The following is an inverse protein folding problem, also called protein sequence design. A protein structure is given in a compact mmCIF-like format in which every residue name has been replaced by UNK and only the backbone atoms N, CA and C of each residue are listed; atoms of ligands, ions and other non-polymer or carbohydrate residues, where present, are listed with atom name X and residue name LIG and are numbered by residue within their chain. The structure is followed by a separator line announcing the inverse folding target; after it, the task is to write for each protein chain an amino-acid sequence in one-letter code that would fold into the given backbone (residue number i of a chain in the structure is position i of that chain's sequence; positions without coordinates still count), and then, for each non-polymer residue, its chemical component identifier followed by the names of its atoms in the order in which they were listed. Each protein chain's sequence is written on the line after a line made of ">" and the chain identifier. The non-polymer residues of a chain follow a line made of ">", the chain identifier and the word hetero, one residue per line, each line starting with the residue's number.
data_IF_220393200499
#
_entry.id   IF_220393200499
#
_cell.length_a   1.000
_cell.length_b   1.000
_cell.length_c   1.000
_cell.angle_alpha   90.00
_cell.angle_beta   90.00
_cell.angle_gamma   90.00
#
_symmetry.space_group_name_H-M   'P 1'
#
loop_
_entity.id
_entity.type
_entity.pdbx_description
1 polymer ?
#
# COMPACT_ATOMS: atom_id res chain seq x y z
N UNK A 1 39.60 -22.91 36.79
CA UNK A 1 40.26 -23.24 35.47
C UNK A 1 39.09 -23.55 34.03
N UNK A 2 38.86 -22.55 33.37
CA UNK A 2 39.07 -22.76 31.94
C UNK A 2 39.61 -21.43 31.60
N UNK A 3 39.87 -20.57 30.98
CA UNK A 3 40.09 -19.31 29.67
C UNK A 3 40.24 -20.20 28.94
N UNK A 4 39.93 -19.94 27.57
CA UNK A 4 40.46 -20.17 26.30
C UNK A 4 39.62 -19.60 25.33
N UNK A 5 40.32 -18.24 25.09
CA UNK A 5 40.24 -16.93 24.41
C UNK A 5 41.10 -17.69 22.54
N UNK A 6 40.41 -18.34 22.01
CA UNK A 6 40.87 -18.36 20.14
C UNK A 6 40.66 -16.74 19.63
N UNK A 7 41.96 -16.43 19.71
CA UNK A 7 41.62 -14.83 18.71
C UNK A 7 42.53 -15.17 17.69
N UNK A 8 41.40 -15.47 16.88
CA UNK A 8 41.91 -15.79 15.24
C UNK A 8 42.08 -14.40 13.91
N UNK A 9 43.10 -13.76 14.55
CA UNK A 9 43.54 -13.13 13.47
C UNK A 9 44.25 -13.35 12.03
N UNK A 10 43.59 -12.73 11.44
CA UNK A 10 43.94 -12.87 9.98
C UNK A 10 43.55 -11.35 9.85
N UNK A 11 44.58 -10.45 9.09
CA UNK A 11 45.18 -9.54 8.49
C UNK A 11 44.56 -9.64 7.54
N UNK A 12 43.66 -8.73 6.54
CA UNK A 12 43.30 -8.28 5.28
C UNK A 12 44.45 -7.55 4.76
N UNK A 13 45.52 -8.10 3.84
CA UNK A 13 46.50 -7.21 2.94
C UNK A 13 45.92 -6.48 2.09
N UNK A 14 45.66 -4.99 1.87
CA UNK A 14 45.59 -3.70 0.93
C UNK A 14 46.53 -3.92 -0.14
N UNK A 15 45.85 -4.85 -1.34
CA UNK A 15 46.33 -4.41 -2.89
C UNK A 15 45.42 -3.52 -3.67
N UNK A 16 45.48 -2.29 -3.44
CA UNK A 16 44.90 -1.16 -4.62
C UNK A 16 45.14 -1.92 -6.21
N UNK A 17 44.27 -2.40 -6.41
CA UNK A 17 43.60 -2.65 -7.68
C UNK A 17 43.58 -1.53 -8.56
N UNK A 18 43.71 -0.41 -9.35
CA UNK A 18 43.18 -0.21 -10.86
C UNK A 18 41.32 -0.16 -10.77
N UNK A 19 41.35 1.31 -10.62
CA UNK A 19 39.71 1.32 -11.52
C UNK A 19 39.35 1.28 -12.77
N UNK A 20 39.19 -0.10 -13.31
CA UNK A 20 38.75 -0.01 -14.31
C UNK A 20 37.11 0.40 -14.86
N UNK A 21 37.04 1.53 -15.30
CA UNK A 21 35.43 1.77 -15.56
C UNK A 21 35.07 0.65 -16.93
N UNK A 22 34.04 -1.01 -16.23
CA UNK A 22 33.55 -1.00 -17.41
C UNK A 22 32.38 -0.63 -16.91
N UNK A 23 31.22 -0.38 -18.21
CA UNK A 23 30.28 0.19 -18.10
C UNK A 23 29.48 -1.49 -18.40
N UNK A 24 28.94 -1.77 -16.67
CA UNK A 24 28.60 -2.87 -16.96
C UNK A 24 26.70 -2.69 -16.97
N UNK A 25 25.97 -2.89 -18.31
CA UNK A 25 25.22 -3.31 -18.32
C UNK A 25 24.15 -3.52 -17.81
N UNK A 26 22.96 -2.91 -16.97
CA UNK A 26 22.17 -3.86 -15.65
C UNK A 26 21.83 -4.52 -16.21
N UNK A 27 22.24 -5.70 -15.74
CA UNK A 27 21.79 -7.27 -16.13
C UNK A 27 20.37 -6.64 -15.08
N UNK A 28 19.30 -7.59 -15.15
CA UNK A 28 17.88 -7.60 -14.57
C UNK A 28 17.95 -8.15 -13.37
N UNK A 29 18.37 -7.61 -12.61
CA UNK A 29 18.89 -7.54 -11.03
C UNK A 29 17.68 -8.16 -10.60
N UNK A 30 17.47 -9.53 -10.56
CA UNK A 30 16.58 -10.89 -10.05
C UNK A 30 16.03 -10.30 -8.63
N UNK A 31 15.60 -8.70 -8.25
CA UNK A 31 14.76 -8.08 -7.03
C UNK A 31 14.31 -9.69 -5.96
N UNK A 32 14.53 -9.53 -4.59
CA UNK A 32 13.94 -10.61 -4.12
C UNK A 32 12.45 -10.58 -4.07
N UNK A 33 11.37 -11.47 -3.36
CA UNK A 33 10.41 -11.36 -3.27
C UNK A 33 9.79 -10.16 -1.97
N UNK A 34 10.65 -10.25 -1.20
CA UNK A 34 10.69 -9.55 -0.29
C UNK A 34 10.90 -8.11 -0.59
N UNK A 35 12.20 -7.69 -1.75
CA UNK A 35 11.89 -6.52 -1.98
C UNK A 35 10.89 -6.08 -2.92
N UNK A 36 10.21 -6.61 -3.72
CA UNK A 36 9.00 -6.54 -4.74
C UNK A 36 8.20 -6.10 -3.76
N UNK A 37 7.60 -6.94 -2.95
CA UNK A 37 6.42 -6.37 -1.49
C UNK A 37 6.62 -5.02 -1.42
N UNK A 38 7.68 -5.00 -0.76
CA UNK A 38 8.03 -3.45 0.32
C UNK A 38 8.12 -2.60 -1.09
N UNK A 39 8.48 -2.60 -2.27
CA UNK A 39 8.32 -1.77 -3.33
C UNK A 39 6.87 -1.64 -3.52
N UNK A 40 6.30 -2.39 -4.25
CA UNK A 40 4.64 -2.43 -4.02
C UNK A 40 4.12 -1.77 -3.08
N UNK A 41 4.16 -2.03 -1.65
CA UNK A 41 3.16 -1.04 -1.02
C UNK A 41 4.04 0.43 -0.79
N UNK A 42 4.93 0.46 -0.80
CA UNK A 42 5.34 2.11 -1.01
C UNK A 42 5.04 3.10 -1.91
N UNK A 43 4.86 2.14 -3.16
CA UNK A 43 4.36 2.40 -4.34
C UNK A 43 2.84 3.01 -4.04
N UNK A 44 1.95 1.86 -3.54
CA UNK A 44 0.60 1.86 -3.30
C UNK A 44 0.07 3.35 -2.09
N UNK A 45 1.40 3.29 -1.58
CA UNK A 45 1.41 3.98 -0.31
C UNK A 45 1.28 5.95 -1.04
N UNK A 46 2.14 5.92 -2.13
CA UNK A 46 2.55 7.20 -2.74
C UNK A 46 1.29 7.61 -3.72
N UNK A 47 0.71 6.51 -4.29
CA UNK A 47 -0.35 6.78 -5.27
C UNK A 47 -1.81 7.13 -4.17
N UNK A 48 -1.81 6.41 -3.05
CA UNK A 48 -2.82 6.59 -2.42
C UNK A 48 -2.84 7.99 -1.61
N UNK A 49 -1.86 8.80 -1.64
CA UNK A 49 -1.36 9.88 -0.90
C UNK A 49 -1.76 11.36 -2.53
N UNK A 50 -1.42 11.16 -3.41
CA UNK A 50 -1.26 11.56 -4.51
C UNK A 50 -3.43 11.84 -4.95
N UNK A 51 -3.78 10.69 -5.12
CA UNK A 51 -5.03 10.82 -5.44
C UNK A 51 -6.19 11.10 -5.07
N UNK A 52 -6.86 12.00 -5.24
CA UNK A 52 -8.15 11.79 -4.01
C UNK A 52 -9.14 11.23 -3.96
N UNK A 53 -9.97 11.16 -2.84
CA UNK A 53 -10.72 9.99 -2.37
C UNK A 53 -11.95 10.27 -3.09
N UNK A 54 -11.92 11.21 -3.68
CA UNK A 54 -13.56 11.92 -4.47
C UNK A 54 -13.33 11.31 -5.67
N UNK A 55 -12.49 11.54 -6.26
CA UNK A 55 -12.35 11.38 -7.57
C UNK A 55 -12.32 9.39 -7.52
N UNK A 56 -11.49 8.79 -6.84
CA UNK A 56 -11.69 7.24 -6.69
C UNK A 56 -12.78 6.82 -6.37
N UNK A 57 -13.63 7.87 -5.09
CA UNK A 57 -14.91 6.90 -5.20
C UNK A 57 -15.77 7.30 -6.35
N UNK A 58 -16.20 8.04 -7.76
CA UNK A 58 -16.45 8.80 -8.37
C UNK A 58 -16.02 7.27 -9.72
N UNK A 59 -15.09 7.29 -9.52
CA UNK A 59 -14.26 5.92 -10.47
C UNK A 59 -14.78 4.84 -10.12
N UNK A 60 -14.72 4.48 -8.97
CA UNK A 60 -15.52 2.72 -8.31
C UNK A 60 -17.16 3.16 -8.77
N UNK A 61 -18.12 4.18 -8.49
CA UNK A 61 -19.51 4.28 -8.92
C UNK A 61 -18.86 3.44 -10.65
N UNK A 62 -18.35 4.69 -11.56
CA UNK A 62 -18.54 4.22 -12.76
C UNK A 62 -18.09 2.59 -13.46
N UNK A 63 -17.52 2.38 -12.65
CA UNK A 63 -16.73 0.73 -12.73
C UNK A 63 -18.06 -0.26 -12.10
N UNK A 64 -18.57 0.19 -11.31
CA UNK A 64 -19.62 -0.72 -10.70
C UNK A 64 -20.79 -0.42 -11.66
N UNK A 65 -21.20 0.60 -12.39
CA UNK A 65 -21.91 0.71 -13.69
C UNK A 65 -21.26 0.20 -14.42
N UNK A 66 -20.13 0.56 -15.41
CA UNK A 66 -19.59 -0.07 -16.17
C UNK A 66 -20.03 -2.17 -16.14
N UNK A 67 -19.63 -2.73 -14.73
CA UNK A 67 -19.83 -3.87 -14.96
C UNK A 67 -21.31 -4.18 -15.13
N UNK A 68 -22.39 -3.51 -13.96
CA UNK A 68 -23.76 -4.07 -14.49
C UNK A 68 -23.97 -4.43 -15.55
N UNK A 69 -23.80 -3.07 -16.72
CA UNK A 69 -24.00 -3.19 -18.50
C UNK A 69 -23.35 -4.15 -18.97
N UNK A 70 -21.83 -4.41 -18.47
CA UNK A 70 -21.56 -6.28 -19.18
C UNK A 70 -22.10 -7.02 -18.51
N UNK A 71 -22.81 -7.42 -17.57
CA UNK A 71 -23.58 -8.26 -16.88
C UNK A 71 -24.62 -8.43 -17.66
N UNK A 72 -25.66 -7.53 -18.00
CA UNK A 72 -26.74 -7.26 -18.65
C UNK A 72 -26.27 -7.94 -20.13
N UNK A 73 -25.30 -7.22 -20.78
CA UNK A 73 -24.79 -7.56 -22.13
C UNK A 73 -24.57 -9.20 -22.45
N UNK A 74 -24.04 -9.52 -21.65
CA UNK A 74 -23.44 -10.99 -21.60
C UNK A 74 -24.93 -11.94 -21.55
N UNK A 75 -25.69 -11.20 -20.57
CA UNK A 75 -27.44 -12.10 -20.03
C UNK A 75 -27.86 -12.16 -21.46
N UNK A 76 -28.11 -10.81 -22.33
CA UNK A 76 -28.83 -10.87 -23.57
C UNK A 76 -27.88 -11.54 -24.35
N UNK A 77 -26.95 -11.75 -24.85
CA UNK A 77 -26.28 -12.56 -25.64
C UNK A 77 -26.38 -13.88 -24.99
N UNK A 78 -26.67 -14.58 -23.97
CA UNK A 78 -26.96 -15.61 -23.72
C UNK A 78 -28.77 -16.29 -24.11
N UNK A 79 -29.61 -14.89 -23.88
CA UNK A 79 -30.62 -15.23 -24.14
C UNK A 79 -31.09 -15.45 -25.60
N UNK A 80 -29.90 -15.11 -26.33
CA UNK A 80 -30.93 -14.52 -27.88
C UNK A 80 -30.84 -16.43 -28.92
N UNK A 81 -31.63 -16.79 -29.61
CA UNK A 81 -31.70 -18.11 -30.12
C UNK A 81 -30.24 -18.38 -30.77
N UNK A 82 -30.12 -19.50 -30.80
CA UNK A 82 -28.73 -20.33 -31.18
C UNK A 82 -27.56 -19.94 -30.62
N UNK A 83 -27.39 -19.00 -29.57
CA UNK A 83 -26.82 -18.52 -29.00
C UNK A 83 -25.56 -19.39 -28.33
N UNK A 84 -25.90 -19.79 -27.81
CA UNK A 84 -25.17 -21.87 -27.44
C UNK A 84 -24.36 -22.51 -28.55
N UNK A 85 -24.44 -22.33 -29.94
CA UNK A 85 -24.20 -22.75 -31.07
C UNK A 85 -23.48 -22.28 -31.89
N UNK A 86 -23.70 -20.66 -32.24
CA UNK A 86 -22.81 -19.59 -32.65
C UNK A 86 -21.78 -19.20 -32.10
N UNK A 87 -20.45 -19.62 -32.18
CA UNK A 87 -19.09 -19.24 -32.01
C UNK A 87 -18.53 -17.92 -32.05
N UNK A 88 -19.24 -17.51 -32.99
CA UNK A 88 -19.06 -15.76 -32.61
C UNK A 88 -20.24 -15.14 -31.90
N UNK A 89 -20.88 -15.76 -31.16
CA UNK A 89 -21.96 -15.32 -30.07
C UNK A 89 -20.79 -15.55 -28.73
N UNK A 90 -19.99 -16.92 -28.63
CA UNK A 90 -19.17 -17.43 -27.39
C UNK A 90 -17.66 -16.56 -27.78
N UNK A 91 -17.35 -15.90 -28.96
CA UNK A 91 -16.73 -14.64 -29.00
C UNK A 91 -16.33 -13.90 -28.40
N UNK A 92 -17.54 -13.24 -28.58
CA UNK A 92 -18.26 -11.84 -27.75
C UNK A 92 -18.21 -11.81 -26.22
N UNK A 93 -19.09 -13.14 -25.88
CA UNK A 93 -19.82 -12.97 -24.37
C UNK A 93 -17.62 -13.30 -23.81
N UNK A 94 -16.98 -14.28 -24.44
CA UNK A 94 -15.36 -13.97 -23.98
C UNK A 94 -14.67 -12.81 -23.50
N UNK A 95 -14.84 -11.80 -24.88
CA UNK A 95 -14.32 -10.36 -24.95
C UNK A 95 -15.17 -10.00 -23.54
N UNK A 96 -16.32 -9.58 -23.56
CA UNK A 96 -16.90 -9.16 -22.60
C UNK A 96 -16.37 -10.02 -20.89
N UNK A 97 -16.07 -11.12 -21.03
CA UNK A 97 -15.62 -11.70 -19.97
C UNK A 97 -13.86 -10.83 -18.81
N UNK A 98 -13.45 -10.83 -20.34
CA UNK A 98 -12.19 -10.14 -19.99
C UNK A 98 -12.06 -8.73 -19.93
N UNK A 99 -13.20 -8.06 -20.64
CA UNK A 99 -13.63 -6.45 -20.35
C UNK A 99 -13.95 -6.70 -18.19
N UNK A 100 -14.88 -7.14 -18.16
CA UNK A 100 -15.55 -7.52 -16.99
C UNK A 100 -14.44 -7.84 -15.89
N UNK A 101 -13.23 -8.92 -16.07
CA UNK A 101 -12.14 -9.17 -15.12
C UNK A 101 -11.49 -7.55 -15.09
N UNK A 102 -11.42 -6.98 -16.05
CA UNK A 102 -10.29 -5.95 -16.08
C UNK A 102 -10.98 -4.88 -15.16
N UNK A 103 -12.16 -4.52 -15.44
CA UNK A 103 -12.96 -4.09 -14.53
C UNK A 103 -13.14 -4.31 -12.81
N UNK A 104 -13.19 -5.42 -12.87
CA UNK A 104 -12.92 -6.03 -11.01
C UNK A 104 -11.37 -5.97 -10.41
N UNK A 105 -10.45 -6.02 -11.86
CA UNK A 105 -8.95 -6.05 -11.31
C UNK A 105 -8.90 -3.83 -10.88
N UNK A 106 -9.61 -3.31 -11.29
CA UNK A 106 -9.83 -1.78 -11.40
C UNK A 106 -10.08 -1.32 -9.45
N UNK A 107 -11.16 -2.46 -9.57
CA UNK A 107 -11.75 -2.10 -8.29
C UNK A 107 -11.05 -2.97 -7.09
N UNK A 108 -10.08 -3.51 -7.76
CA UNK A 108 -9.55 -4.21 -6.53
C UNK A 108 -7.91 -3.13 -6.30
N UNK A 109 -7.94 -2.46 -6.89
CA UNK A 109 -7.01 -1.45 -6.89
C UNK A 109 -7.28 -0.39 -6.37
N UNK A 110 -8.55 0.03 -6.81
CA UNK A 110 -9.79 0.83 -5.65
C UNK A 110 -9.56 1.01 -4.22
N UNK A 111 -10.04 -0.69 -3.74
CA UNK A 111 -10.17 -1.25 -2.62
C UNK A 111 -9.04 -0.76 -2.02
N UNK A 112 -7.83 -1.18 -2.19
CA UNK A 112 -6.26 -1.24 -1.69
C UNK A 112 -5.92 0.36 -1.16
N UNK A 113 -6.21 1.16 -2.00
CA UNK A 113 -5.86 2.50 -1.64
C UNK A 113 -6.85 3.26 -0.63
N UNK A 114 -8.10 2.39 -0.82
CA UNK A 114 -8.51 3.18 0.20
C UNK A 114 -8.17 2.29 1.64
N UNK A 115 -8.27 1.58 1.76
CA UNK A 115 -7.72 0.58 2.74
C UNK A 115 -6.19 1.72 3.34
N UNK A 116 -5.54 1.60 2.43
CA UNK A 116 -4.75 2.23 2.89
C UNK A 116 -4.62 3.62 3.51
N UNK A 117 -5.53 4.78 2.78
CA UNK A 117 -5.95 5.89 3.44
C UNK A 117 -6.80 5.66 4.89
N UNK A 118 -7.34 5.16 4.67
CA UNK A 118 -8.04 4.48 6.15
C UNK A 118 -6.61 4.12 7.36
N UNK A 119 -6.13 2.92 6.76
CA UNK A 119 -5.04 3.00 8.05
C UNK A 119 -4.51 4.32 8.40
N UNK A 120 -3.95 5.00 7.79
CA UNK A 120 -2.97 6.39 7.74
C UNK A 120 -3.73 7.29 8.69
N UNK A 121 -5.03 7.31 8.10
CA UNK A 121 -6.05 8.36 8.76
C UNK A 121 -6.06 8.05 10.11
N UNK A 122 -6.55 6.41 10.77
CA UNK A 122 -6.71 5.95 11.95
C UNK A 122 -4.89 6.02 12.89
N UNK A 123 -3.88 5.83 12.18
CA UNK A 123 -2.53 6.28 12.73
C UNK A 123 -2.40 7.90 12.92
N UNK A 124 -2.54 8.48 11.86
CA UNK A 124 -2.71 9.97 12.29
C UNK A 124 -3.59 10.23 13.39
N UNK A 125 -4.73 10.16 13.38
CA UNK A 125 -5.89 10.19 14.33
C UNK A 125 -5.20 9.80 15.97
N UNK A 126 -4.68 8.66 16.17
CA UNK A 126 -4.37 7.75 17.08
C UNK A 126 -2.95 8.50 17.90
N UNK A 127 -2.01 9.54 16.77
CA UNK A 127 -0.85 9.87 17.09
C UNK A 127 -1.20 11.62 17.71
N UNK A 128 -2.38 12.25 17.26
CA UNK A 128 -3.10 13.58 17.44
C UNK A 128 -3.63 12.84 19.15
N UNK A 129 -4.58 12.08 19.22
CA UNK A 129 -5.17 11.59 20.42
C UNK A 129 -3.97 11.49 21.67
N UNK A 130 -3.03 11.27 21.11
CA UNK A 130 -1.79 10.45 22.30
C UNK A 130 -0.99 12.06 22.59
N UNK A 131 -0.97 12.72 21.85
CA UNK A 131 -0.17 14.62 22.04
C UNK A 131 -1.17 15.01 22.78
N UNK A 132 -2.59 14.93 22.63
CA UNK A 132 -3.36 15.60 23.19
C UNK A 132 -3.49 15.23 25.04
N UNK A 133 -3.29 14.06 24.77
CA UNK A 133 -3.45 12.95 25.94
C UNK A 133 -2.35 13.67 26.83
N UNK A 134 -0.95 13.32 26.52
CA UNK A 134 0.33 14.41 26.89
C UNK A 134 0.13 15.65 27.52
N UNK A 135 -0.23 16.33 26.55
CA UNK A 135 -0.23 17.78 27.07
C UNK A 135 -1.56 18.08 28.25
N UNK A 136 -2.48 17.19 27.98
CA UNK A 136 -3.36 17.05 29.28
C UNK A 136 -2.82 16.64 30.40
N UNK A 137 -2.27 15.91 30.66
CA UNK A 137 -0.95 15.87 31.61
C UNK A 137 -0.27 16.31 32.14
N UNK A 138 0.55 17.29 31.16
CA UNK A 138 1.55 18.35 31.52
C UNK A 138 0.85 19.32 32.47
N UNK A 139 -0.63 19.73 31.58
CA UNK A 139 -0.97 20.78 32.00
C UNK A 139 -1.59 20.29 33.67
N UNK A 140 -2.18 19.57 34.05
CA UNK A 140 -2.65 18.74 35.24
C UNK A 140 -1.47 19.10 36.02
N UNK A 141 -0.43 18.52 35.77
CA UNK A 141 1.23 18.32 36.92
C UNK A 141 1.44 20.43 37.19
N UNK A 142 1.60 20.59 35.95
CA UNK A 142 1.29 22.38 36.67
C UNK A 142 0.54 23.29 37.31
N UNK A 143 -1.27 22.61 37.07
CA UNK A 143 -2.11 22.57 38.31
C UNK A 143 -2.00 22.84 39.42
N UNK A 144 -1.24 21.53 39.83
CA UNK A 144 -0.78 20.88 40.45
C UNK A 144 0.03 21.66 41.33
N UNK A 145 1.17 21.95 40.94
CA UNK A 145 2.31 22.84 40.90
C UNK A 145 1.65 24.00 41.90
N UNK A 146 1.01 25.04 40.35
CA UNK A 146 0.74 26.43 41.38
C UNK A 146 -0.45 25.79 42.29
N UNK A 147 -1.19 25.08 42.63
CA UNK A 147 -1.99 24.98 43.74
C UNK A 147 -1.36 24.56 45.16
N UNK A 148 0.22 24.01 44.96
CA UNK A 148 0.58 23.66 46.09
C UNK A 148 1.46 24.63 46.34
N UNK A 149 1.98 25.48 45.41
CA UNK A 149 2.64 26.95 45.82
C UNK A 149 1.62 27.84 46.72
N UNK A 150 0.60 27.98 46.11
CA UNK A 150 -0.55 28.53 46.44
C UNK A 150 -0.61 28.46 48.01
N UNK A 151 -0.92 27.17 48.29
CA UNK A 151 -1.20 27.01 49.45
C UNK A 151 -0.05 27.09 50.94
N UNK A 152 1.45 27.20 50.01
CA UNK A 152 2.59 27.47 51.12
C UNK A 152 2.84 28.93 51.61
N UNK A 153 2.19 29.49 50.46
CA UNK A 153 2.92 31.34 50.16
C UNK A 153 1.28 31.93 51.30
N UNK A 154 0.50 31.02 51.79
CA UNK A 154 -0.62 31.75 52.35
C UNK A 154 -1.05 31.15 53.52
#
# INVERSE_FOLDING_TARGET
>A
MVNKTDSNDREPTDKKRRKTTSVTEPSPTKLSKEEIYTSTIAFEEQEAAKRSPEADSKLFHATCDELRKLFDEIATLKKGDGAASSEEVKGKIAEKRIEGSLAFVALKKLNRLDKVRIRDGKEALHKEKLRVDSNRLQLQNLLYEADHLRKEVQ
#
